data_IF_047999552621
#
_entry.id   IF_047999552621
#
_cell.length_a   1.000
_cell.length_b   1.000
_cell.length_c   1.000
_cell.angle_alpha   90.00
_cell.angle_beta   90.00
_cell.angle_gamma   90.00
#
_symmetry.space_group_name_H-M   'P 1'
#
loop_
_entity.id
_entity.type
_entity.pdbx_description
1 polymer ?
2 polymer ?
3 water ?
#
# COMPACT_ATOMS: atom_id res chain seq x y z
N UNK A 1 -0.69 -11.28 54.17
CA UNK A 1 -1.30 -12.61 53.84
C UNK A 1 -2.15 -12.47 52.56
N UNK A 2 -2.64 -13.60 52.03
CA UNK A 2 -3.44 -13.65 50.77
C UNK A 2 -4.89 -14.03 51.07
N UNK A 3 -5.85 -13.10 50.88
CA UNK A 3 -7.31 -13.38 51.07
C UNK A 3 -7.79 -14.31 49.97
N UNK A 4 -8.81 -15.15 50.24
CA UNK A 4 -9.33 -16.11 49.24
C UNK A 4 -9.86 -15.31 48.04
N UNK A 5 -10.28 -14.05 48.25
CA UNK A 5 -10.83 -13.21 47.13
C UNK A 5 -9.71 -12.44 46.44
N UNK A 6 -8.57 -12.17 47.09
CA UNK A 6 -7.42 -11.51 46.42
C UNK A 6 -6.77 -12.49 45.43
N UNK A 7 -6.85 -13.79 45.71
CA UNK A 7 -6.29 -14.82 44.79
C UNK A 7 -7.30 -15.03 43.65
N UNK A 8 -8.57 -14.71 43.87
CA UNK A 8 -9.66 -14.81 42.85
C UNK A 8 -9.55 -13.60 41.89
N UNK A 9 -9.15 -12.47 42.44
CA UNK A 9 -9.00 -11.20 41.71
C UNK A 9 -7.65 -11.19 41.01
N UNK A 10 -6.56 -11.49 41.70
CA UNK A 10 -5.23 -11.56 41.05
C UNK A 10 -5.33 -12.51 39.84
N UNK A 11 -6.14 -13.57 39.92
CA UNK A 11 -6.27 -14.55 38.82
C UNK A 11 -7.05 -13.89 37.67
N UNK A 12 -8.24 -13.40 37.95
CA UNK A 12 -9.09 -12.79 36.92
C UNK A 12 -8.33 -11.62 36.30
N UNK A 13 -7.81 -10.73 37.14
CA UNK A 13 -7.06 -9.53 36.70
C UNK A 13 -6.02 -9.94 35.66
N UNK A 14 -5.11 -10.84 36.00
CA UNK A 14 -4.12 -11.30 34.99
C UNK A 14 -4.83 -11.88 33.78
N UNK A 15 -5.77 -12.78 34.00
CA UNK A 15 -6.42 -13.46 32.88
C UNK A 15 -7.11 -12.44 31.97
N UNK A 16 -7.38 -11.24 32.47
CA UNK A 16 -7.99 -10.13 31.68
C UNK A 16 -6.90 -9.31 31.01
N UNK A 17 -5.81 -9.01 31.72
CA UNK A 17 -4.67 -8.24 31.18
C UNK A 17 -4.14 -8.96 29.94
N UNK A 18 -4.06 -10.28 30.00
CA UNK A 18 -3.59 -11.07 28.86
C UNK A 18 -4.63 -11.06 27.75
N UNK A 19 -5.91 -11.04 28.11
CA UNK A 19 -7.04 -11.09 27.16
C UNK A 19 -7.11 -9.81 26.34
N UNK A 20 -6.73 -8.67 26.92
CA UNK A 20 -6.78 -7.38 26.17
C UNK A 20 -5.56 -7.31 25.24
N UNK A 21 -4.51 -8.07 25.50
CA UNK A 21 -3.32 -8.10 24.61
C UNK A 21 -3.58 -8.99 23.40
N UNK A 22 -4.24 -10.13 23.60
CA UNK A 22 -4.56 -11.02 22.46
C UNK A 22 -5.60 -10.29 21.61
N UNK A 23 -6.50 -9.52 22.23
CA UNK A 23 -7.57 -8.79 21.51
C UNK A 23 -6.95 -7.60 20.75
N UNK A 24 -5.80 -7.08 21.22
CA UNK A 24 -5.06 -5.99 20.51
C UNK A 24 -4.36 -6.60 19.31
N UNK A 25 -3.45 -7.53 19.56
CA UNK A 25 -2.75 -8.25 18.48
C UNK A 25 -3.80 -8.71 17.47
N UNK A 26 -4.91 -9.29 17.89
CA UNK A 26 -5.95 -9.78 16.95
C UNK A 26 -6.40 -8.64 16.02
N UNK A 27 -6.98 -7.60 16.59
CA UNK A 27 -7.63 -6.50 15.81
C UNK A 27 -6.57 -5.70 15.05
N UNK A 28 -5.35 -5.60 15.59
CA UNK A 28 -4.18 -4.99 14.91
C UNK A 28 -3.78 -5.83 13.70
N UNK A 29 -3.90 -7.17 13.77
CA UNK A 29 -3.52 -8.09 12.67
C UNK A 29 -4.68 -8.07 11.68
N UNK A 30 -5.88 -7.71 12.12
CA UNK A 30 -7.08 -7.61 11.24
C UNK A 30 -6.96 -6.34 10.40
N UNK A 31 -6.64 -5.24 11.06
CA UNK A 31 -6.50 -3.91 10.43
C UNK A 31 -5.38 -4.03 9.40
N UNK A 32 -4.32 -4.72 9.79
CA UNK A 32 -3.12 -4.91 8.95
C UNK A 32 -3.46 -5.60 7.63
N UNK A 33 -4.27 -6.65 7.65
CA UNK A 33 -4.65 -7.36 6.43
C UNK A 33 -5.60 -6.52 5.57
N UNK A 34 -6.47 -5.74 6.18
CA UNK A 34 -7.34 -4.79 5.44
C UNK A 34 -6.57 -3.68 4.76
N UNK A 35 -5.49 -3.19 5.36
CA UNK A 35 -4.55 -2.23 4.70
C UNK A 35 -3.84 -2.93 3.53
N UNK A 36 -3.35 -4.14 3.73
CA UNK A 36 -2.68 -4.93 2.68
C UNK A 36 -3.59 -5.13 1.44
N UNK A 37 -4.89 -5.36 1.59
CA UNK A 37 -5.78 -5.54 0.41
C UNK A 37 -5.86 -4.18 -0.29
N UNK A 38 -5.94 -3.14 0.52
CA UNK A 38 -6.20 -1.78 0.02
C UNK A 38 -5.01 -1.41 -0.85
N UNK A 39 -3.80 -1.63 -0.34
CA UNK A 39 -2.53 -1.20 -1.00
C UNK A 39 -2.32 -2.10 -2.22
N UNK A 40 -2.66 -3.37 -2.18
CA UNK A 40 -2.47 -4.21 -3.40
C UNK A 40 -3.52 -3.80 -4.43
N UNK A 41 -4.75 -3.48 -4.03
CA UNK A 41 -5.82 -3.12 -4.99
C UNK A 41 -5.44 -1.82 -5.72
N UNK A 42 -4.81 -0.87 -5.01
CA UNK A 42 -4.37 0.46 -5.53
C UNK A 42 -3.17 0.22 -6.44
N UNK A 43 -2.29 -0.69 -6.04
CA UNK A 43 -1.08 -0.92 -6.82
C UNK A 43 -1.51 -1.56 -8.14
N UNK A 44 -2.59 -2.33 -8.18
CA UNK A 44 -3.07 -2.98 -9.44
C UNK A 44 -3.43 -1.87 -10.43
N UNK A 45 -4.11 -0.84 -9.94
CA UNK A 45 -4.51 0.32 -10.79
C UNK A 45 -3.24 1.04 -11.21
N UNK A 46 -2.32 1.28 -10.26
CA UNK A 46 -1.04 1.94 -10.60
C UNK A 46 -0.36 1.18 -11.75
N UNK A 47 -0.40 -0.15 -11.74
CA UNK A 47 0.30 -0.97 -12.77
C UNK A 47 -0.47 -0.84 -14.10
N UNK A 48 -1.78 -0.86 -14.05
CA UNK A 48 -2.59 -0.81 -15.27
C UNK A 48 -2.30 0.50 -16.01
N UNK A 49 -2.26 1.59 -15.25
CA UNK A 49 -2.02 2.95 -15.77
C UNK A 49 -0.57 3.05 -16.23
N UNK A 50 0.34 2.45 -15.49
CA UNK A 50 1.79 2.51 -15.78
C UNK A 50 2.03 1.83 -17.11
N UNK A 51 1.31 0.74 -17.35
CA UNK A 51 1.42 -0.08 -18.58
C UNK A 51 1.07 0.71 -19.81
N UNK A 52 0.03 1.50 -19.72
CA UNK A 52 -0.41 2.35 -20.85
C UNK A 52 0.67 3.41 -21.07
N UNK A 53 1.06 4.08 -19.99
CA UNK A 53 2.04 5.19 -20.09
C UNK A 53 3.32 4.65 -20.70
N UNK A 54 3.68 3.41 -20.39
CA UNK A 54 4.97 2.85 -20.83
C UNK A 54 4.84 2.54 -22.32
N UNK A 55 3.72 1.95 -22.73
CA UNK A 55 3.54 1.58 -24.15
C UNK A 55 3.49 2.88 -24.95
N UNK A 56 2.83 3.88 -24.42
CA UNK A 56 2.76 5.16 -25.12
C UNK A 56 4.17 5.72 -25.25
N UNK A 57 4.99 5.55 -24.23
CA UNK A 57 6.37 6.07 -24.28
C UNK A 57 7.15 5.47 -25.46
N UNK A 58 6.97 4.18 -25.65
CA UNK A 58 7.70 3.39 -26.67
C UNK A 58 7.33 3.94 -28.04
N UNK A 59 6.04 4.13 -28.27
CA UNK A 59 5.53 4.67 -29.56
C UNK A 59 6.15 6.05 -29.83
N UNK A 60 6.31 6.88 -28.82
CA UNK A 60 6.85 8.23 -29.07
C UNK A 60 8.32 8.12 -29.46
N UNK A 61 9.01 7.25 -28.78
CA UNK A 61 10.46 6.89 -28.99
C UNK A 61 10.65 6.32 -30.38
N UNK A 62 9.82 5.38 -30.87
CA UNK A 62 10.05 4.82 -32.23
C UNK A 62 9.75 5.88 -33.30
N UNK A 63 9.05 6.97 -32.99
CA UNK A 63 8.73 7.99 -34.00
C UNK A 63 9.62 9.23 -33.82
N UNK A 64 10.66 9.13 -32.99
CA UNK A 64 11.63 10.23 -32.69
C UNK A 64 11.99 11.00 -33.96
N UNK A 65 12.31 10.28 -35.04
CA UNK A 65 12.66 10.88 -36.34
C UNK A 65 11.63 11.85 -36.89
N UNK A 66 10.33 11.54 -36.75
CA UNK A 66 9.16 12.32 -37.29
C UNK A 66 9.20 13.79 -36.79
N UNK A 67 9.80 14.04 -35.60
CA UNK A 67 9.94 15.34 -34.88
C UNK A 67 8.56 16.03 -34.71
N UNK A 68 7.50 15.23 -34.52
CA UNK A 68 6.07 15.63 -34.39
C UNK A 68 6.01 16.39 -33.09
N UNK A 69 5.59 17.66 -33.07
CA UNK A 69 5.55 18.39 -31.81
C UNK A 69 4.42 17.91 -30.87
N UNK A 70 3.44 17.21 -31.45
CA UNK A 70 2.37 16.51 -30.69
C UNK A 70 3.01 15.39 -29.88
N UNK A 71 3.97 14.71 -30.46
CA UNK A 71 4.56 13.59 -29.68
C UNK A 71 5.41 14.23 -28.58
N UNK A 72 6.04 15.35 -28.86
CA UNK A 72 6.98 15.94 -27.89
C UNK A 72 6.12 16.36 -26.67
N UNK A 73 4.93 16.92 -26.93
CA UNK A 73 3.97 17.39 -25.90
C UNK A 73 3.60 16.20 -25.04
N UNK A 74 3.45 15.05 -25.69
CA UNK A 74 3.03 13.79 -25.02
C UNK A 74 4.19 13.31 -24.15
N UNK A 75 5.43 13.31 -24.64
CA UNK A 75 6.54 12.83 -23.78
C UNK A 75 6.80 13.84 -22.67
N UNK A 76 6.49 15.12 -22.89
CA UNK A 76 6.63 16.15 -21.85
C UNK A 76 5.73 15.78 -20.63
N UNK A 77 4.50 15.40 -20.93
CA UNK A 77 3.53 14.91 -19.93
C UNK A 77 4.15 13.69 -19.26
N UNK A 78 4.71 12.78 -20.02
CA UNK A 78 5.18 11.51 -19.43
C UNK A 78 6.25 11.81 -18.39
N UNK A 79 7.20 12.66 -18.72
CA UNK A 79 8.33 12.89 -17.79
C UNK A 79 8.03 14.02 -16.83
N UNK A 80 6.80 14.53 -16.79
CA UNK A 80 6.45 15.69 -15.94
C UNK A 80 6.29 15.28 -14.46
N UNK A 81 6.67 16.19 -13.56
CA UNK A 81 6.48 16.13 -12.07
C UNK A 81 6.02 17.49 -11.53
N UNK A 82 5.47 17.51 -10.34
CA UNK A 82 4.79 18.67 -9.72
C UNK A 82 5.77 19.25 -8.71
N UNK A 83 6.36 20.39 -9.00
CA UNK A 83 7.48 20.93 -8.18
C UNK A 83 7.30 22.41 -7.85
N UNK B 1 8.20 -26.72 42.90
CA UNK B 1 8.94 -27.98 42.65
C UNK B 1 10.44 -27.76 42.88
N UNK B 2 11.04 -26.64 42.47
CA UNK B 2 12.46 -26.34 42.76
C UNK B 2 12.60 -24.85 43.11
N UNK B 3 13.57 -24.49 43.95
CA UNK B 3 13.81 -23.07 44.32
C UNK B 3 14.28 -22.27 43.09
N UNK B 4 15.07 -22.87 42.19
CA UNK B 4 15.50 -22.18 40.95
C UNK B 4 14.48 -22.39 39.83
N UNK B 5 13.56 -23.35 39.99
CA UNK B 5 12.48 -23.57 38.98
C UNK B 5 11.51 -22.39 39.06
N UNK B 6 11.04 -22.07 40.27
CA UNK B 6 10.16 -20.91 40.52
C UNK B 6 10.83 -19.63 39.97
N UNK B 7 12.15 -19.62 39.77
CA UNK B 7 12.92 -18.51 39.15
C UNK B 7 12.72 -18.53 37.62
N UNK B 8 12.62 -19.71 37.00
CA UNK B 8 12.43 -19.89 35.53
C UNK B 8 10.93 -20.04 35.19
N UNK B 9 10.07 -20.27 36.19
CA UNK B 9 8.60 -20.27 36.02
C UNK B 9 8.17 -18.80 35.95
N UNK B 10 8.91 -17.92 36.66
CA UNK B 10 8.73 -16.44 36.79
C UNK B 10 9.27 -15.80 35.52
N UNK B 11 10.47 -16.21 35.14
CA UNK B 11 11.20 -15.67 33.97
C UNK B 11 10.57 -16.17 32.67
N UNK B 12 10.20 -17.44 32.61
CA UNK B 12 9.57 -17.97 31.37
C UNK B 12 8.32 -17.14 31.12
N UNK B 13 7.47 -17.00 32.13
CA UNK B 13 6.22 -16.20 32.01
C UNK B 13 6.58 -14.77 31.58
N UNK B 14 7.55 -14.15 32.23
CA UNK B 14 7.96 -12.77 31.87
C UNK B 14 8.34 -12.68 30.38
N UNK B 15 9.23 -13.55 29.89
CA UNK B 15 9.68 -13.48 28.47
C UNK B 15 8.49 -13.78 27.52
N UNK B 16 7.55 -14.67 27.87
CA UNK B 16 6.34 -14.96 27.04
C UNK B 16 5.55 -13.67 26.93
N UNK B 17 5.36 -12.93 28.01
CA UNK B 17 4.55 -11.69 27.96
C UNK B 17 5.29 -10.74 27.03
N UNK B 18 6.60 -10.64 27.20
CA UNK B 18 7.48 -9.71 26.45
C UNK B 18 7.20 -9.87 24.96
N UNK B 19 7.34 -11.07 24.45
CA UNK B 19 7.22 -11.27 22.98
C UNK B 19 5.83 -10.80 22.50
N UNK B 20 4.83 -10.67 23.39
CA UNK B 20 3.49 -10.13 23.02
C UNK B 20 3.54 -8.60 22.94
N UNK B 21 4.25 -7.94 23.84
CA UNK B 21 4.37 -6.46 23.80
C UNK B 21 5.22 -6.12 22.57
N UNK B 22 6.20 -6.96 22.24
CA UNK B 22 7.09 -6.74 21.07
C UNK B 22 6.30 -6.97 19.78
N UNK B 23 5.26 -7.80 19.82
CA UNK B 23 4.41 -8.08 18.63
C UNK B 23 3.52 -6.86 18.44
N UNK B 24 2.73 -6.52 19.46
CA UNK B 24 1.81 -5.35 19.38
C UNK B 24 2.62 -4.13 18.92
N UNK B 25 3.81 -3.90 19.47
CA UNK B 25 4.63 -2.71 19.12
C UNK B 25 5.06 -2.72 17.64
N UNK B 26 5.53 -3.86 17.12
CA UNK B 26 6.02 -3.96 15.73
C UNK B 26 4.82 -4.10 14.77
N UNK B 27 3.69 -4.62 15.24
CA UNK B 27 2.45 -4.75 14.43
C UNK B 27 1.86 -3.37 14.27
N UNK B 28 2.09 -2.52 15.26
CA UNK B 28 1.63 -1.11 15.28
C UNK B 28 2.47 -0.32 14.29
N UNK B 29 3.77 -0.58 14.21
CA UNK B 29 4.62 0.20 13.29
C UNK B 29 4.40 -0.32 11.85
N UNK B 30 4.28 -1.62 11.65
CA UNK B 30 3.97 -2.11 10.29
C UNK B 30 2.70 -1.40 9.82
N UNK B 31 1.70 -1.37 10.69
CA UNK B 31 0.37 -0.82 10.45
C UNK B 31 0.46 0.65 9.99
N UNK B 32 1.29 1.46 10.67
CA UNK B 32 1.55 2.88 10.37
C UNK B 32 2.15 3.04 8.95
N UNK B 33 3.20 2.31 8.67
CA UNK B 33 3.80 2.28 7.33
C UNK B 33 2.75 2.01 6.26
N UNK B 34 1.90 1.00 6.47
CA UNK B 34 0.89 0.60 5.44
C UNK B 34 -0.07 1.76 5.21
N UNK B 35 -0.40 2.52 6.25
CA UNK B 35 -1.30 3.69 6.09
C UNK B 35 -0.66 4.72 5.16
N UNK B 36 0.65 4.90 5.25
CA UNK B 36 1.36 5.85 4.39
C UNK B 36 1.58 5.26 3.00
N UNK B 37 1.77 3.95 2.92
CA UNK B 37 2.02 3.31 1.62
C UNK B 37 0.67 3.39 0.92
N UNK B 38 -0.45 3.25 1.63
CA UNK B 38 -1.76 3.38 0.92
C UNK B 38 -1.91 4.84 0.43
N UNK B 39 -1.56 5.87 1.22
CA UNK B 39 -1.72 7.27 0.70
C UNK B 39 -0.79 7.51 -0.50
N UNK B 40 0.44 7.01 -0.44
CA UNK B 40 1.42 7.18 -1.52
C UNK B 40 0.88 6.57 -2.81
N UNK B 41 0.32 5.35 -2.76
CA UNK B 41 -0.32 4.66 -3.93
C UNK B 41 -1.49 5.49 -4.47
N UNK B 42 -2.37 5.97 -3.61
CA UNK B 42 -3.53 6.75 -4.09
C UNK B 42 -3.07 8.01 -4.81
N UNK B 43 -1.95 8.59 -4.42
CA UNK B 43 -1.33 9.77 -5.02
C UNK B 43 -0.77 9.38 -6.41
N UNK B 44 -0.04 8.28 -6.46
CA UNK B 44 0.52 7.83 -7.74
C UNK B 44 -0.61 7.46 -8.70
N UNK B 45 -1.70 6.86 -8.23
CA UNK B 45 -2.87 6.64 -9.11
C UNK B 45 -3.31 7.96 -9.74
N UNK B 46 -3.42 9.01 -8.94
CA UNK B 46 -3.93 10.29 -9.52
C UNK B 46 -2.92 10.83 -10.52
N UNK B 47 -1.65 10.67 -10.26
CA UNK B 47 -0.56 11.33 -11.01
C UNK B 47 -0.56 10.74 -12.40
N UNK B 48 -0.70 9.42 -12.43
CA UNK B 48 -0.72 8.64 -13.68
C UNK B 48 -2.04 8.93 -14.39
N UNK B 49 -3.14 8.98 -13.65
CA UNK B 49 -4.45 9.18 -14.26
C UNK B 49 -4.50 10.54 -14.96
N UNK B 50 -3.86 11.53 -14.32
CA UNK B 50 -3.76 12.88 -14.91
C UNK B 50 -3.08 12.88 -16.27
N UNK B 51 -2.01 12.11 -16.38
CA UNK B 51 -1.20 12.01 -17.61
C UNK B 51 -2.08 11.40 -18.71
N UNK B 52 -2.78 10.34 -18.37
CA UNK B 52 -3.59 9.57 -19.32
C UNK B 52 -4.75 10.40 -19.79
N UNK B 53 -5.22 11.24 -18.91
CA UNK B 53 -6.32 12.16 -19.21
C UNK B 53 -5.77 13.25 -20.16
N UNK B 54 -4.58 13.78 -19.92
CA UNK B 54 -4.08 14.91 -20.76
C UNK B 54 -3.68 14.36 -22.13
N UNK B 55 -3.21 13.14 -22.12
CA UNK B 55 -2.81 12.49 -23.39
C UNK B 55 -4.08 12.30 -24.21
N UNK B 56 -5.16 11.86 -23.58
CA UNK B 56 -6.49 11.72 -24.24
C UNK B 56 -6.90 13.04 -24.87
N UNK B 57 -6.69 14.15 -24.20
CA UNK B 57 -7.06 15.49 -24.70
C UNK B 57 -6.24 15.77 -25.96
N UNK B 58 -4.93 15.59 -25.93
CA UNK B 58 -4.05 15.94 -27.07
C UNK B 58 -4.48 15.13 -28.31
N UNK B 59 -4.84 13.89 -28.09
CA UNK B 59 -5.37 13.01 -29.15
C UNK B 59 -6.72 13.54 -29.67
N UNK B 60 -7.66 13.89 -28.82
CA UNK B 60 -9.01 14.37 -29.26
C UNK B 60 -8.86 15.65 -30.09
N UNK B 61 -7.87 16.42 -29.73
CA UNK B 61 -7.52 17.74 -30.32
C UNK B 61 -7.12 17.56 -31.78
N UNK B 62 -6.49 16.43 -32.10
CA UNK B 62 -5.85 16.16 -33.41
C UNK B 62 -6.64 15.11 -34.19
N UNK B 63 -7.90 14.85 -33.83
CA UNK B 63 -8.81 13.83 -34.45
C UNK B 63 -8.80 13.95 -35.98
N UNK B 64 -8.83 15.18 -36.49
CA UNK B 64 -8.85 15.52 -37.92
C UNK B 64 -7.67 14.95 -38.69
N UNK B 65 -6.44 15.06 -38.17
CA UNK B 65 -5.18 14.66 -38.89
C UNK B 65 -5.18 13.14 -39.23
N UNK B 66 -6.00 12.33 -38.55
CA UNK B 66 -6.10 10.86 -38.75
C UNK B 66 -4.72 10.20 -38.78
N UNK B 67 -3.82 10.63 -37.89
CA UNK B 67 -2.46 10.05 -37.67
C UNK B 67 -2.69 8.66 -37.11
N UNK B 68 -2.18 7.58 -37.72
CA UNK B 68 -2.38 6.25 -37.17
C UNK B 68 -1.55 6.01 -35.91
N UNK B 69 -0.53 6.85 -35.66
CA UNK B 69 0.28 6.78 -34.38
C UNK B 69 -0.63 7.21 -33.23
N UNK B 70 -1.48 8.20 -33.46
CA UNK B 70 -2.37 8.72 -32.41
C UNK B 70 -3.49 7.70 -32.22
N UNK B 71 -3.88 7.00 -33.27
CA UNK B 71 -4.98 6.02 -33.15
C UNK B 71 -4.43 4.86 -32.31
N UNK B 72 -3.18 4.54 -32.49
CA UNK B 72 -2.53 3.44 -31.74
C UNK B 72 -2.48 3.79 -30.27
N UNK B 73 -2.25 5.08 -30.01
CA UNK B 73 -2.16 5.62 -28.64
C UNK B 73 -3.55 5.58 -28.06
N UNK B 74 -4.54 6.00 -28.82
CA UNK B 74 -5.94 5.98 -28.34
C UNK B 74 -6.35 4.55 -28.06
N UNK B 75 -5.90 3.59 -28.85
CA UNK B 75 -6.30 2.18 -28.69
C UNK B 75 -5.77 1.68 -27.34
N UNK B 76 -4.60 2.17 -26.95
CA UNK B 76 -3.94 1.86 -25.65
C UNK B 76 -4.79 2.48 -24.54
N UNK B 77 -5.09 3.77 -24.67
CA UNK B 77 -5.86 4.50 -23.65
C UNK B 77 -7.15 3.74 -23.36
N UNK B 78 -7.90 3.31 -24.38
CA UNK B 78 -9.25 2.74 -24.13
C UNK B 78 -9.20 1.22 -23.97
N UNK B 79 -8.01 0.62 -23.92
CA UNK B 79 -7.84 -0.83 -23.68
C UNK B 79 -8.32 -1.22 -22.29
N UNK B 80 -8.65 -2.51 -22.08
CA UNK B 80 -9.08 -3.09 -20.77
C UNK B 80 -8.23 -4.30 -20.35
N UNK B 81 -8.58 -4.87 -19.19
CA UNK B 81 -7.95 -6.02 -18.43
C UNK B 81 -6.67 -5.49 -17.74
#
# INVERSE_FOLDING_TARGET
>A
RITRLQEKEDLQELNDRLAVYIDRVRSLETENAGLRLRITESEEVVDFYFGKLRNIELICQENEGENDPVLQRIVDILYATDE
>B
ITRLQEKEDLQELNDRLAVYIDRVRSLETENAGLRLRITESEEVVDFYFGKLRNIELICQENEGENDPVLQRIVDILYATD
#
